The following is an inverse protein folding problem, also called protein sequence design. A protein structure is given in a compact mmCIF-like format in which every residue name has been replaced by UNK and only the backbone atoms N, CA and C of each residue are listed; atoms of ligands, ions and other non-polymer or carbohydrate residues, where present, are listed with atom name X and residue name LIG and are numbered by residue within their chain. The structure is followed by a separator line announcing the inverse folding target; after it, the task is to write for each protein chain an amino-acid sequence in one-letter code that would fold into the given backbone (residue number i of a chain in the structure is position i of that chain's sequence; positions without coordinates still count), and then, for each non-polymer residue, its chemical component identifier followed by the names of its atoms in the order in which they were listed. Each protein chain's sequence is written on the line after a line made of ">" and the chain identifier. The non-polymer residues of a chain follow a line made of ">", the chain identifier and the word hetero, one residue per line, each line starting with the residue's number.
data_IF_417949645165
#
_entry.id   IF_417949645165
#
_cell.length_a   1.000
_cell.length_b   1.000
_cell.length_c   1.000
_cell.angle_alpha   90.00
_cell.angle_beta   90.00
_cell.angle_gamma   90.00
#
_symmetry.space_group_name_H-M   'P 1'
#
loop_
_entity.id
_entity.type
_entity.pdbx_description
1 polymer ?
#
# COMPACT_ATOMS: atom_id res chain seq x y z
N UNK A 1 18.59 -56.09 -28.25
CA UNK A 1 17.88 -55.88 -29.16
C UNK A 1 16.86 -54.79 -28.16
N UNK A 2 16.67 -53.73 -28.34
CA UNK A 2 17.56 -52.39 -28.62
C UNK A 2 17.32 -51.66 -27.01
N UNK A 3 18.30 -50.87 -26.32
CA UNK A 3 18.36 -49.92 -25.95
C UNK A 3 18.74 -48.46 -26.60
N UNK A 4 17.68 -48.87 -27.59
CA UNK A 4 17.85 -47.54 -28.85
C UNK A 4 17.12 -46.32 -28.64
N UNK A 5 16.06 -46.53 -28.08
CA UNK A 5 14.76 -45.16 -28.02
C UNK A 5 15.25 -44.42 -27.02
N UNK A 6 15.75 -44.11 -26.38
CA UNK A 6 15.69 -43.02 -25.50
C UNK A 6 16.79 -41.73 -26.27
N UNK A 7 16.47 -41.17 -27.21
CA UNK A 7 17.49 -39.93 -27.92
C UNK A 7 17.51 -39.23 -26.96
N UNK A 8 18.49 -38.90 -26.87
CA UNK A 8 18.72 -37.37 -25.83
C UNK A 8 19.01 -36.49 -26.69
N UNK A 9 17.64 -35.64 -26.57
CA UNK A 9 17.78 -34.13 -27.48
C UNK A 9 18.31 -32.93 -26.69
N UNK A 10 19.22 -32.99 -26.89
CA UNK A 10 20.03 -31.47 -26.30
C UNK A 10 18.98 -30.22 -27.14
N UNK A 11 18.29 -30.04 -25.99
CA UNK A 11 17.56 -28.46 -27.21
C UNK A 11 19.09 -26.83 -27.07
N UNK A 12 19.47 -26.98 -27.95
CA UNK A 12 20.30 -25.89 -27.65
C UNK A 12 19.43 -24.60 -28.21
N UNK A 13 18.78 -24.22 -27.69
CA UNK A 13 17.88 -22.57 -27.78
C UNK A 13 17.36 -22.12 -26.30
N UNK A 14 17.92 -20.80 -26.24
CA UNK A 14 18.46 -19.80 -25.61
C UNK A 14 16.57 -19.28 -26.00
N UNK A 15 15.38 -19.87 -25.73
CA UNK A 15 14.79 -19.07 -26.03
C UNK A 15 13.36 -18.84 -24.12
N UNK A 16 13.09 -17.77 -24.54
CA UNK A 16 12.63 -17.46 -23.42
C UNK A 16 11.76 -18.40 -22.46
N UNK A 17 12.10 -18.75 -21.30
CA UNK A 17 11.91 -19.44 -20.48
C UNK A 17 9.98 -19.63 -20.41
N UNK A 18 9.40 -18.36 -20.31
CA UNK A 18 7.86 -17.97 -20.07
C UNK A 18 7.00 -18.69 -21.05
N UNK A 19 7.33 -19.19 -22.58
CA UNK A 19 6.46 -19.81 -23.57
C UNK A 19 6.68 -21.03 -23.19
N UNK A 20 7.49 -21.69 -22.55
CA UNK A 20 8.29 -23.34 -22.13
C UNK A 20 6.59 -23.85 -21.31
N UNK A 21 6.22 -22.90 -20.17
CA UNK A 21 5.35 -23.19 -19.23
C UNK A 21 3.99 -23.65 -19.85
N UNK A 22 3.21 -22.99 -21.18
CA UNK A 22 2.21 -22.87 -21.32
C UNK A 22 2.28 -23.66 -23.09
N UNK A 23 3.23 -24.47 -22.90
CA UNK A 23 3.18 -25.89 -23.92
C UNK A 23 2.58 -26.64 -23.33
N UNK A 24 1.14 -27.09 -24.09
CA UNK A 24 0.35 -28.73 -24.20
C UNK A 24 1.02 -29.90 -23.57
N UNK A 25 2.22 -29.93 -24.50
CA UNK A 25 2.69 -31.13 -23.92
C UNK A 25 3.66 -31.55 -22.58
N UNK A 26 4.49 -30.11 -22.27
CA UNK A 26 4.76 -30.09 -20.93
C UNK A 26 3.90 -30.07 -19.65
N UNK A 27 2.56 -29.30 -20.06
CA UNK A 27 1.50 -29.58 -19.11
C UNK A 27 0.95 -30.47 -18.69
N UNK A 28 0.71 -31.73 -19.50
CA UNK A 28 0.39 -32.78 -19.52
C UNK A 28 1.58 -33.87 -19.11
N UNK A 29 3.03 -33.51 -19.22
CA UNK A 29 4.45 -34.51 -18.60
C UNK A 29 3.63 -33.95 -17.17
N UNK A 30 3.92 -32.47 -16.70
CA UNK A 30 3.75 -32.32 -15.31
C UNK A 30 2.31 -32.40 -14.58
N UNK A 31 1.10 -32.81 -15.26
CA UNK A 31 -0.33 -33.48 -14.59
C UNK A 31 -0.27 -34.72 -14.18
N UNK A 32 0.30 -35.46 -15.43
CA UNK A 32 0.81 -37.31 -15.42
C UNK A 32 2.81 -37.30 -14.93
N UNK A 33 2.41 -37.32 -13.65
CA UNK A 33 3.43 -37.47 -12.88
C UNK A 33 3.19 -38.87 -12.65
N UNK A 34 4.19 -39.90 -13.58
CA UNK A 34 4.11 -41.43 -13.15
C UNK A 34 5.08 -40.97 -12.30
N UNK A 35 4.83 -41.81 -10.75
CA UNK A 35 5.84 -42.02 -9.94
C UNK A 35 6.38 -43.66 -10.37
N UNK A 36 7.51 -43.17 -10.82
CA UNK A 36 8.61 -44.03 -10.59
C UNK A 36 8.94 -44.11 -9.51
N UNK A 37 7.98 -44.57 -8.16
CA UNK A 37 8.73 -44.92 -7.19
C UNK A 37 9.62 -46.24 -7.18
N UNK A 38 10.54 -46.26 -7.50
CA UNK A 38 11.65 -47.00 -6.79
C UNK A 38 11.90 -46.48 -5.77
N UNK A 39 11.22 -46.58 -4.77
CA UNK A 39 11.53 -46.74 -3.38
C UNK A 39 12.68 -46.86 -3.31
N UNK A 40 13.44 -45.35 -3.54
CA UNK A 40 15.05 -45.95 -2.63
C UNK A 40 15.17 -46.28 -1.63
N UNK A 41 15.19 -47.48 -0.70
CA UNK A 41 15.50 -47.73 0.49
C UNK A 41 15.71 -46.13 1.21
N UNK A 42 15.20 -46.13 2.31
CA UNK A 42 15.30 -44.83 3.47
C UNK A 42 16.83 -44.99 4.08
N UNK A 43 18.02 -45.27 3.40
CA UNK A 43 18.77 -45.22 3.56
C UNK A 43 19.31 -43.48 4.27
N UNK A 44 20.01 -43.92 5.50
CA UNK A 44 20.54 -42.79 6.31
C UNK A 44 21.41 -41.74 5.46
N UNK A 45 22.07 -41.82 4.24
CA UNK A 45 23.45 -41.45 3.51
C UNK A 45 22.10 -40.69 2.68
N UNK A 46 20.99 -41.21 2.33
CA UNK A 46 20.39 -40.52 1.15
C UNK A 46 19.77 -39.67 1.47
N UNK A 47 19.28 -39.22 2.97
CA UNK A 47 18.15 -38.72 3.61
C UNK A 47 19.35 -37.53 3.86
N UNK A 48 20.33 -38.28 4.22
CA UNK A 48 22.13 -36.96 4.79
C UNK A 48 22.34 -35.79 3.63
N UNK A 49 22.28 -36.88 2.34
CA UNK A 49 22.59 -36.20 0.92
C UNK A 49 21.37 -35.16 0.79
N UNK A 50 20.47 -35.62 0.79
CA UNK A 50 18.96 -35.13 0.68
C UNK A 50 19.06 -33.35 1.32
N UNK A 51 19.33 -33.94 2.44
CA UNK A 51 19.73 -32.46 3.61
C UNK A 51 20.40 -31.49 3.13
N UNK A 52 21.55 -31.76 2.93
CA UNK A 52 23.02 -31.54 2.68
C UNK A 52 22.76 -30.43 1.46
N UNK A 53 21.88 -30.81 0.39
CA UNK A 53 21.57 -30.07 -0.78
C UNK A 53 20.58 -29.08 -0.71
N UNK A 54 19.77 -29.27 0.42
CA UNK A 54 18.76 -28.65 0.49
C UNK A 54 18.21 -27.65 1.00
N UNK A 55 19.16 -27.68 2.23
CA UNK A 55 19.45 -26.89 3.37
C UNK A 55 19.33 -25.21 2.90
N UNK A 56 20.28 -25.14 2.23
CA UNK A 56 20.51 -23.54 1.44
C UNK A 56 19.44 -23.29 0.55
N UNK A 57 18.66 -23.95 -0.18
CA UNK A 57 17.49 -23.24 -1.11
C UNK A 57 16.69 -23.34 -0.32
N UNK A 58 16.22 -23.89 0.71
CA UNK A 58 15.03 -23.88 1.61
C UNK A 58 15.23 -22.68 2.34
N UNK A 59 16.45 -22.19 3.18
CA UNK A 59 16.55 -20.74 3.89
C UNK A 59 16.34 -19.54 3.08
N UNK A 60 17.05 -19.89 1.42
CA UNK A 60 16.61 -18.71 0.93
C UNK A 60 14.88 -18.85 0.11
N UNK A 61 14.45 -19.73 0.26
CA UNK A 61 12.98 -19.44 0.33
C UNK A 61 12.46 -19.00 1.08
N UNK A 62 12.65 -19.19 2.44
CA UNK A 62 12.10 -18.85 3.69
C UNK A 62 12.32 -16.89 3.34
N UNK A 63 13.69 -16.47 3.33
CA UNK A 63 14.16 -15.65 3.31
C UNK A 63 13.72 -14.44 1.94
N UNK A 64 13.16 -15.29 1.30
CA UNK A 64 12.61 -14.28 -0.04
C UNK A 64 11.20 -13.97 0.31
N UNK A 65 10.48 -15.14 1.04
CA UNK A 65 8.80 -15.05 1.51
C UNK A 65 8.89 -14.02 2.78
N UNK A 66 10.14 -14.20 3.32
CA UNK A 66 9.85 -12.76 4.45
C UNK A 66 9.91 -11.76 3.91
N UNK A 67 11.11 -11.30 2.99
CA UNK A 67 11.30 -10.23 2.34
C UNK A 67 9.85 -10.08 1.19
N UNK A 68 9.48 -10.66 1.09
CA UNK A 68 8.22 -9.92 0.44
C UNK A 68 7.28 -9.50 1.33
N UNK A 69 7.18 -10.21 2.30
CA UNK A 69 6.00 -9.70 3.44
C UNK A 69 6.52 -8.49 4.08
N UNK A 70 7.49 -8.61 4.25
CA UNK A 70 8.32 -7.08 4.82
C UNK A 70 8.15 -5.81 4.21
N UNK A 71 8.50 -5.89 2.30
CA UNK A 71 7.77 -5.28 1.76
C UNK A 71 6.37 -4.84 1.25
N UNK A 72 5.68 -5.42 1.32
CA UNK A 72 4.39 -5.39 1.12
C UNK A 72 3.74 -4.44 2.30
N UNK A 73 4.35 -4.74 3.93
CA UNK A 73 4.25 -3.87 4.94
C UNK A 73 4.62 -3.10 5.03
N UNK A 74 5.83 -2.40 4.53
CA UNK A 74 6.72 -1.41 4.49
C UNK A 74 5.55 -0.40 3.43
N UNK A 75 5.47 -1.01 2.00
CA UNK A 75 4.70 -0.34 0.94
C UNK A 75 3.52 -0.10 1.59
N UNK A 76 2.62 -0.69 2.36
CA UNK A 76 1.20 -0.59 2.84
C UNK A 76 1.39 1.06 4.21
N UNK A 77 1.91 0.45 5.01
CA UNK A 77 2.38 1.74 5.79
C UNK A 77 3.11 3.11 5.16
N UNK A 78 4.09 3.31 4.19
CA UNK A 78 4.55 4.02 3.37
C UNK A 78 3.12 4.73 2.85
N UNK A 79 2.46 4.10 2.13
CA UNK A 79 1.12 4.51 1.71
C UNK A 79 -0.17 5.10 2.59
N UNK A 80 -0.17 4.27 3.68
CA UNK A 80 -0.80 5.01 5.13
C UNK A 80 -0.31 6.51 5.43
N UNK A 81 0.98 6.19 5.64
CA UNK A 81 1.26 7.44 5.96
C UNK A 81 1.54 8.85 5.27
N UNK A 82 1.97 8.57 4.00
CA UNK A 82 1.44 9.78 3.17
C UNK A 82 0.35 10.27 3.27
N UNK A 83 -1.06 8.98 2.67
CA UNK A 83 -2.42 9.62 2.92
C UNK A 83 -2.43 10.33 4.00
N UNK A 84 -2.03 9.96 4.89
CA UNK A 84 -2.51 11.13 6.40
C UNK A 84 -1.76 12.58 6.07
N UNK A 85 -0.09 12.20 6.05
CA UNK A 85 0.70 13.84 6.22
C UNK A 85 0.26 14.25 5.04
N UNK A 86 -0.35 13.67 3.92
CA UNK A 86 -1.03 14.66 2.88
C UNK A 86 -2.03 15.52 3.55
N UNK A 87 -3.31 14.78 4.21
CA UNK A 87 -4.10 15.52 5.02
C UNK A 87 -4.31 16.67 5.71
N UNK A 88 -2.98 16.34 6.89
CA UNK A 88 -2.26 17.24 7.61
C UNK A 88 -1.03 18.58 7.18
N UNK A 89 -1.29 18.90 5.67
CA UNK A 89 -1.01 20.03 5.30
C UNK A 89 -1.68 20.79 5.28
N UNK A 90 -3.30 20.26 5.30
CA UNK A 90 -4.48 21.30 4.77
C UNK A 90 -4.98 21.60 6.05
N UNK A 91 -5.82 22.78 5.71
CA UNK A 91 -5.94 23.85 6.87
C UNK A 91 -7.97 24.92 6.31
N UNK A 92 -8.73 24.59 7.32
CA UNK A 92 -10.15 25.13 7.15
C UNK A 92 -10.45 26.03 8.24
N UNK A 93 -11.15 26.95 7.63
CA UNK A 93 -12.27 27.60 8.79
C UNK A 93 -13.54 27.46 8.67
N UNK A 94 -13.93 26.70 9.86
CA UNK A 94 -15.51 26.58 10.12
C UNK A 94 -15.81 27.28 11.44
N UNK A 95 -17.04 27.56 11.33
CA UNK A 95 -18.19 27.57 12.52
C UNK A 95 -17.85 26.68 13.92
N UNK A 96 -18.03 26.82 15.17
CA UNK A 96 -17.69 26.17 16.63
C UNK A 96 -18.37 27.16 17.57
N UNK A 97 -19.23 26.50 17.91
CA UNK A 97 -20.21 27.16 18.85
C UNK A 97 -20.32 28.78 18.63
N UNK A 98 -20.88 29.11 17.79
CA UNK A 98 -20.71 30.48 17.22
C UNK A 98 -19.49 31.43 17.17
N UNK A 99 -18.52 31.08 16.96
CA UNK A 99 -17.06 31.20 16.62
C UNK A 99 -16.22 30.56 15.83
N UNK A 100 -15.41 31.23 14.97
CA UNK A 100 -14.85 30.97 13.82
C UNK A 100 -13.45 30.30 14.61
N UNK A 101 -13.15 29.05 13.58
CA UNK A 101 -12.14 28.34 14.24
C UNK A 101 -11.39 27.92 13.04
N UNK A 102 -9.97 27.87 13.03
CA UNK A 102 -9.46 27.12 12.13
C UNK A 102 -9.11 25.39 12.41
N UNK A 103 -9.39 24.73 11.82
CA UNK A 103 -9.05 23.45 11.64
C UNK A 103 -7.67 23.12 10.81
N UNK A 104 -6.84 21.98 11.34
CA UNK A 104 -5.93 21.14 10.42
C UNK A 104 -6.49 19.81 9.75
N UNK A 105 -6.23 19.49 8.67
CA UNK A 105 -6.84 18.25 7.95
C UNK A 105 -7.84 18.60 7.17
N UNK A 106 -8.81 18.01 6.80
CA UNK A 106 -9.46 17.82 5.41
C UNK A 106 -10.96 18.14 6.44
N UNK A 107 -12.27 18.48 5.80
CA UNK A 107 -13.88 18.66 6.42
C UNK A 107 -14.28 17.10 6.21
N UNK A 108 -14.19 16.31 5.51
CA UNK A 108 -14.87 15.19 5.30
C UNK A 108 -14.24 14.40 6.32
N UNK A 109 -15.27 13.32 6.85
CA UNK A 109 -15.53 12.97 7.65
C UNK A 109 -15.86 11.00 7.37
N UNK A 110 -15.47 10.08 7.90
CA UNK A 110 -15.77 9.02 7.43
C UNK A 110 -16.14 8.06 8.53
N UNK A 111 -17.83 7.85 8.57
CA UNK A 111 -18.29 6.98 9.90
C UNK A 111 -17.83 7.92 11.11
N UNK A 112 -17.17 7.05 12.15
CA UNK A 112 -16.31 7.48 13.85
C UNK A 112 -15.45 8.26 13.15
N UNK A 113 -14.50 8.66 12.48
CA UNK A 113 -13.68 8.86 11.83
C UNK A 113 -13.37 10.22 11.12
N UNK A 114 -12.71 10.91 12.22
CA UNK A 114 -12.85 12.71 11.59
C UNK A 114 -11.13 13.05 11.50
N UNK A 115 -10.95 13.62 10.49
CA UNK A 115 -10.11 13.63 9.65
C UNK A 115 -9.69 15.39 9.93
N UNK A 116 -10.04 15.90 10.79
CA UNK A 116 -9.27 17.22 11.00
C UNK A 116 -9.53 17.02 12.60
N UNK A 117 -8.69 18.26 13.14
CA UNK A 117 -8.72 19.16 14.43
C UNK A 117 -8.52 20.27 14.80
N UNK A 118 -9.13 20.75 15.80
CA UNK A 118 -9.39 22.11 16.61
C UNK A 118 -7.64 22.89 16.39
N UNK A 119 -7.53 23.47 15.59
CA UNK A 119 -5.92 23.91 15.29
C UNK A 119 -5.72 25.18 16.33
N UNK A 120 -6.84 26.30 15.94
CA UNK A 120 -7.31 27.24 16.46
C UNK A 120 -8.70 28.40 17.17
N UNK A 121 -9.10 28.29 17.53
CA UNK A 121 -10.40 29.22 18.14
C UNK A 121 -10.09 30.55 18.51
N UNK A 122 -10.53 31.41 17.44
CA UNK A 122 -10.68 32.52 17.46
C UNK A 122 -11.69 33.87 18.38
N UNK A 123 -11.18 34.37 18.53
CA UNK A 123 -12.27 36.07 18.98
C UNK A 123 -13.47 36.20 18.12
N UNK A 124 -13.56 36.32 17.12
CA UNK A 124 -14.01 36.72 15.73
C UNK A 124 -15.38 35.68 15.79
N UNK A 125 -16.50 36.15 16.50
CA UNK A 125 -18.42 35.90 16.70
C UNK A 125 -18.43 35.78 15.28
N UNK A 126 -19.31 34.63 14.91
CA UNK A 126 -20.16 34.06 13.61
C UNK A 126 -21.17 35.39 12.94
N UNK A 127 -21.77 35.34 14.00
CA UNK A 127 -23.01 36.44 14.01
C UNK A 127 -22.57 38.07 13.61
N UNK A 128 -21.43 38.34 13.68
CA UNK A 128 -20.82 39.58 13.72
C UNK A 128 -20.39 39.88 12.05
N UNK A 129 -20.04 38.67 11.56
CA UNK A 129 -19.67 38.66 10.08
C UNK A 129 -21.19 39.11 9.33
N UNK A 130 -20.87 39.71 8.26
CA UNK A 130 -21.93 39.63 6.89
C UNK A 130 -22.11 38.72 6.22
N UNK A 131 -23.98 38.34 5.85
CA UNK A 131 -24.08 37.38 5.60
C UNK A 131 -23.59 36.48 4.62
N UNK A 132 -22.70 37.34 3.88
CA UNK A 132 -21.85 36.39 2.92
C UNK A 132 -20.95 35.67 3.44
N UNK A 133 -20.37 36.40 4.47
CA UNK A 133 -18.58 35.64 5.12
C UNK A 133 -19.88 34.68 6.19
N UNK A 134 -20.72 34.71 6.74
CA UNK A 134 -21.29 33.50 7.25
C UNK A 134 -21.57 32.70 6.29
N UNK A 135 -22.07 32.37 5.71
CA UNK A 135 -22.17 31.65 4.49
C UNK A 135 -20.91 30.74 3.95
N UNK A 136 -20.05 31.56 3.83
CA UNK A 136 -18.48 31.16 3.07
C UNK A 136 -17.66 30.54 4.50
N UNK A 137 -18.09 30.96 5.94
CA UNK A 137 -17.65 29.93 7.11
C UNK A 137 -18.65 28.59 7.09
N UNK A 138 -19.91 28.77 6.96
CA UNK A 138 -20.36 27.52 7.62
C UNK A 138 -20.16 26.42 6.40
N UNK A 139 -20.02 27.41 4.65
CA UNK A 139 -19.40 26.48 3.64
C UNK A 139 -17.64 26.14 3.93
N UNK A 140 -17.15 26.42 5.27
CA UNK A 140 -15.85 26.20 4.69
C UNK A 140 -14.92 27.10 4.04
N UNK A 141 -14.18 27.74 4.51
CA UNK A 141 -13.33 27.98 3.62
C UNK A 141 -11.81 28.13 3.78
N UNK A 142 -11.40 26.62 2.47
CA UNK A 142 -9.99 25.75 2.60
C UNK A 142 -8.42 26.92 2.44
N UNK A 143 -7.73 26.32 2.84
CA UNK A 143 -6.47 26.91 2.77
C UNK A 143 -5.40 25.63 2.69
N UNK A 144 -3.92 26.03 1.62
CA UNK A 144 -3.46 25.01 1.21
C UNK A 144 -2.38 25.36 2.77
N UNK A 145 -2.07 26.37 3.38
CA UNK A 145 -1.45 26.22 4.44
C UNK A 145 -1.63 27.06 5.50
N UNK A 146 -0.79 27.21 6.63
CA UNK A 146 -1.29 27.97 7.81
C UNK A 146 -0.89 29.70 7.42
N UNK A 147 -0.28 29.97 6.31
CA UNK A 147 0.08 31.09 5.85
C UNK A 147 -1.74 31.70 5.36
N UNK A 148 -1.91 31.20 4.45
CA UNK A 148 -3.06 30.87 3.41
C UNK A 148 -4.32 31.12 4.30
N UNK A 149 -4.27 30.43 5.30
CA UNK A 149 -5.57 30.97 5.86
C UNK A 149 -5.98 31.82 6.89
N UNK A 150 -4.25 32.31 7.01
CA UNK A 150 -4.58 33.19 8.37
C UNK A 150 -4.96 34.38 7.57
N UNK A 151 -4.47 34.51 6.10
CA UNK A 151 -5.06 35.39 5.31
C UNK A 151 -5.87 35.92 5.06
N UNK A 152 -6.30 34.66 4.94
CA UNK A 152 -8.17 34.76 4.44
C UNK A 152 -8.80 34.75 5.77
N UNK A 153 -8.40 34.49 7.32
CA UNK A 153 -8.89 35.21 8.14
C UNK A 153 -8.62 36.67 8.57
N UNK A 154 -7.59 37.21 7.87
CA UNK A 154 -7.81 38.82 8.03
C UNK A 154 -8.76 39.12 7.03
N UNK A 155 -8.30 38.99 5.84
CA UNK A 155 -9.73 39.46 5.18
C UNK A 155 -11.13 39.42 5.16
N UNK A 156 -11.70 38.37 6.31
CA UNK A 156 -12.77 37.66 6.71
C UNK A 156 -13.21 38.95 7.71
N UNK A 157 -11.80 39.09 8.66
CA UNK A 157 -12.06 40.25 9.93
C UNK A 157 -11.89 41.25 8.91
N UNK A 158 -11.52 41.60 8.60
CA UNK A 158 -11.16 43.50 7.47
C UNK A 158 -12.69 43.43 7.09
N UNK A 159 -13.05 42.88 6.61
CA UNK A 159 -14.38 43.20 5.41
C UNK A 159 -15.76 42.74 6.32
N UNK A 160 -15.65 41.98 7.54
CA UNK A 160 -17.13 41.91 8.75
C UNK A 160 -17.03 43.57 9.43
N UNK A 161 -16.84 44.25 9.25
CA UNK A 161 -16.31 45.97 9.47
C UNK A 161 -17.35 46.63 8.78
#
# INVERSE_FOLDING_TARGET
>A
MGSAENEVVISTRRGSRLVEIFNPRILRDLLVRQPAEEFAVETEELLERIMKETRSKVRWRRIRGLAIIMTLIGVAGYLAFSAYAYTQTRFFIAENNGYVVIYQGIRESFGPFVFSREYQRTDIVVSELNTYQQQLVERSISGDSFADISEKLLILREVGK
#
